data_IF_671737370344
#
_entry.id   IF_671737370344
#
_cell.length_a   1.000
_cell.length_b   1.000
_cell.length_c   1.000
_cell.angle_alpha   90.00
_cell.angle_beta   90.00
_cell.angle_gamma   90.00
#
_symmetry.space_group_name_H-M   'P 1'
#
loop_
_entity.id
_entity.type
_entity.pdbx_description
1 polymer ?
#
# COMPACT_ATOMS: atom_id res chain seq x y z
N UNK A 1 9.94 -69.93 15.81
CA UNK A 1 10.48 -68.93 15.21
C UNK A 1 10.61 -68.08 14.16
N UNK A 2 9.39 -68.80 13.27
CA UNK A 2 9.40 -67.99 12.20
C UNK A 2 7.88 -66.52 12.33
N UNK A 3 7.44 -66.72 13.24
CA UNK A 3 6.30 -65.67 13.16
C UNK A 3 7.17 -64.02 13.74
N UNK A 4 7.68 -64.36 14.82
CA UNK A 4 8.68 -63.44 15.50
C UNK A 4 9.30 -62.19 14.36
N UNK A 5 10.06 -63.06 12.97
CA UNK A 5 10.62 -62.36 12.20
C UNK A 5 9.96 -61.67 11.34
N UNK A 6 8.92 -61.82 11.18
CA UNK A 6 7.39 -61.12 9.78
C UNK A 6 6.77 -59.75 11.27
N UNK A 7 7.13 -60.05 12.33
CA UNK A 7 6.42 -58.54 12.79
C UNK A 7 7.64 -57.47 13.45
N UNK A 8 9.19 -57.63 13.12
CA UNK A 8 10.14 -57.03 13.39
C UNK A 8 10.29 -56.10 12.18
N UNK A 9 9.92 -57.26 10.43
CA UNK A 9 10.23 -56.60 8.99
C UNK A 9 8.98 -55.55 9.17
N UNK A 10 7.84 -56.26 9.83
CA UNK A 10 6.33 -55.24 9.29
C UNK A 10 6.81 -53.77 10.24
N UNK A 11 7.50 -53.94 11.65
CA UNK A 11 7.80 -52.51 12.84
C UNK A 11 8.90 -51.65 11.34
N UNK A 12 9.84 -52.59 11.42
CA UNK A 12 10.64 -51.53 10.26
C UNK A 12 10.58 -50.92 9.18
N UNK A 13 9.54 -51.53 8.54
CA UNK A 13 8.57 -50.70 7.33
C UNK A 13 7.70 -49.55 8.09
N UNK A 14 6.89 -49.56 8.59
CA UNK A 14 6.76 -49.04 9.03
C UNK A 14 7.15 -47.54 9.73
N UNK A 15 8.18 -47.59 10.28
CA UNK A 15 9.32 -46.69 11.03
C UNK A 15 9.87 -46.11 9.56
N UNK A 16 10.49 -46.49 8.79
CA UNK A 16 10.75 -46.23 7.53
C UNK A 16 10.21 -45.48 6.77
N UNK A 17 8.24 -46.30 6.36
CA UNK A 17 7.52 -45.26 5.65
C UNK A 17 6.86 -44.10 6.71
N UNK A 18 6.91 -43.94 8.19
CA UNK A 18 6.89 -43.05 8.97
C UNK A 18 8.06 -41.84 8.63
N UNK A 19 9.72 -41.88 8.60
CA UNK A 19 10.45 -41.47 8.42
C UNK A 19 10.65 -40.50 7.12
N UNK A 20 9.69 -41.32 5.52
CA UNK A 20 9.73 -40.48 4.30
C UNK A 20 8.68 -39.76 4.53
N UNK A 21 7.47 -40.11 5.18
CA UNK A 21 6.35 -39.57 5.68
C UNK A 21 6.90 -37.69 6.15
N UNK A 22 7.88 -37.68 7.34
CA UNK A 22 8.26 -37.01 8.06
C UNK A 22 9.63 -35.78 7.12
N UNK A 23 10.11 -36.46 6.30
CA UNK A 23 10.85 -35.69 4.92
C UNK A 23 10.35 -34.73 4.44
N UNK A 24 8.55 -35.45 3.62
CA UNK A 24 8.21 -34.57 2.67
C UNK A 24 7.58 -33.67 3.41
N UNK A 25 7.15 -33.44 4.33
CA UNK A 25 6.73 -32.19 5.17
C UNK A 25 7.73 -31.03 5.27
N UNK A 26 9.16 -30.82 4.85
CA UNK A 26 9.78 -30.01 4.52
C UNK A 26 9.26 -28.86 3.39
N UNK A 27 7.87 -28.81 3.19
CA UNK A 27 7.68 -27.66 2.50
C UNK A 27 8.76 -26.78 2.41
N UNK A 28 9.46 -26.81 1.42
CA UNK A 28 10.69 -25.92 1.26
C UNK A 28 9.77 -24.35 1.23
N UNK A 29 9.75 -23.53 1.82
CA UNK A 29 9.16 -22.18 1.39
C UNK A 29 10.68 -21.53 0.66
N UNK A 30 9.91 -21.91 -0.55
CA UNK A 30 11.47 -21.21 -1.44
C UNK A 30 11.13 -19.93 -1.28
N UNK A 31 11.98 -19.41 -0.41
CA UNK A 31 11.81 -17.91 -0.04
C UNK A 31 12.15 -17.13 -2.03
N UNK A 32 11.72 -16.87 -2.26
CA UNK A 32 11.85 -15.77 -3.74
C UNK A 32 12.63 -14.63 -3.32
N UNK A 33 14.30 -15.24 -3.38
CA UNK A 33 15.47 -14.28 -3.64
C UNK A 33 15.19 -13.39 -4.69
N UNK A 34 14.47 -12.42 -4.73
CA UNK A 34 14.64 -11.45 -5.34
C UNK A 34 16.00 -10.66 -5.01
N UNK A 35 16.51 -10.60 -6.29
CA UNK A 35 18.87 -10.06 -6.32
C UNK A 35 17.87 -8.60 -5.96
N UNK A 36 18.00 -8.09 -5.30
CA UNK A 36 18.42 -6.65 -5.15
C UNK A 36 19.30 -6.34 -6.12
N UNK A 37 18.88 -5.56 -7.02
CA UNK A 37 19.42 -4.77 -8.39
C UNK A 37 20.23 -3.37 -7.39
N UNK A 38 21.65 -3.73 -7.65
CA UNK A 38 22.11 -2.25 -7.42
C UNK A 38 21.58 -1.09 -7.97
N UNK A 39 20.84 0.43 -7.52
CA UNK A 39 20.62 1.03 -8.71
C UNK A 39 21.56 2.10 -8.37
N UNK A 40 22.46 2.28 -9.81
CA UNK A 40 23.55 3.46 -10.15
C UNK A 40 23.22 5.10 -9.33
N UNK A 41 24.08 4.85 -8.57
CA UNK A 41 24.26 6.26 -7.81
C UNK A 41 23.83 6.47 -6.32
N UNK A 42 23.21 5.32 -5.97
CA UNK A 42 22.30 4.80 -4.49
C UNK A 42 22.61 3.93 -4.04
N UNK A 43 22.11 4.02 -2.52
CA UNK A 43 22.20 2.77 -1.73
C UNK A 43 21.21 2.66 -1.22
N UNK A 44 20.66 1.35 -1.10
CA UNK A 44 19.30 1.03 -0.04
C UNK A 44 19.61 1.23 1.51
N UNK A 45 18.22 2.11 1.33
CA UNK A 45 18.54 2.89 2.99
C UNK A 45 17.46 2.01 4.12
N UNK A 46 16.49 1.41 3.44
CA UNK A 46 15.21 0.40 3.72
C UNK A 46 14.69 -0.37 2.64
N UNK A 47 14.04 -1.61 3.12
CA UNK A 47 12.83 -2.14 2.34
C UNK A 47 12.44 -2.94 3.09
N UNK A 48 10.66 -3.54 2.31
CA UNK A 48 9.88 -4.89 3.00
C UNK A 48 10.10 -5.60 1.73
N UNK A 49 10.12 -6.70 1.40
CA UNK A 49 10.20 -7.72 0.57
C UNK A 49 8.98 -8.99 0.55
N UNK A 50 8.44 -8.34 1.89
CA UNK A 50 7.05 -9.40 2.23
C UNK A 50 7.43 -10.92 1.76
N UNK A 51 8.52 -11.46 2.50
CA UNK A 51 9.20 -12.39 2.25
C UNK A 51 8.93 -13.33 3.24
N UNK A 52 7.80 -12.96 4.39
CA UNK A 52 8.06 -14.00 5.48
C UNK A 52 6.30 -13.85 5.51
N UNK A 53 5.85 -14.83 5.65
CA UNK A 53 4.17 -15.30 5.69
C UNK A 53 3.53 -15.31 6.95
N UNK A 54 2.97 -13.80 7.19
CA UNK A 54 2.82 -13.60 8.59
C UNK A 54 1.92 -12.45 8.07
N UNK A 55 1.42 -11.26 9.04
CA UNK A 55 1.27 -10.25 9.48
C UNK A 55 2.55 -9.35 8.99
N UNK A 56 2.19 -7.94 8.16
CA UNK A 56 3.18 -7.16 8.43
C UNK A 56 4.09 -6.70 9.01
N UNK A 57 5.33 -6.81 9.38
CA UNK A 57 6.35 -6.33 10.45
C UNK A 57 5.90 -5.26 11.30
N UNK A 58 5.37 -5.46 12.49
CA UNK A 58 4.96 -4.42 13.35
C UNK A 58 6.25 -3.46 13.45
N UNK A 59 7.80 -3.86 13.16
CA UNK A 59 8.68 -2.53 13.32
C UNK A 59 8.37 -2.17 11.89
N UNK A 60 8.08 -1.67 10.85
CA UNK A 60 8.04 -1.31 9.49
C UNK A 60 6.67 -0.20 9.69
N UNK A 61 5.42 -1.20 10.00
CA UNK A 61 3.94 -0.97 9.82
C UNK A 61 3.47 -0.12 11.14
N UNK A 62 2.39 0.31 11.14
CA UNK A 62 1.44 1.11 11.95
C UNK A 62 0.00 0.51 10.78
N UNK A 63 -1.19 0.85 11.38
CA UNK A 63 -2.08 0.90 10.43
C UNK A 63 -3.04 2.04 10.89
N UNK A 64 -4.23 1.93 10.05
CA UNK A 64 -5.07 3.12 10.24
C UNK A 64 -6.31 2.41 10.71
N UNK A 65 -7.00 2.75 11.55
CA UNK A 65 -8.48 1.94 12.12
C UNK A 65 -9.79 2.54 11.84
N UNK A 66 -10.85 2.34 11.41
CA UNK A 66 -11.66 2.82 10.84
C UNK A 66 -12.21 3.57 9.74
N UNK A 67 -13.20 4.43 9.80
CA UNK A 67 -13.77 5.42 9.09
C UNK A 67 -12.89 6.67 9.43
N UNK A 68 -12.02 7.09 8.38
CA UNK A 68 -11.09 7.56 8.26
C UNK A 68 -11.17 9.20 7.78
N UNK A 69 -11.19 8.93 6.01
CA UNK A 69 -11.18 10.40 5.22
C UNK A 69 -12.02 10.25 4.07
N UNK A 70 -12.54 11.52 3.09
CA UNK A 70 -12.62 11.07 2.10
C UNK A 70 -14.37 10.89 1.61
N UNK A 71 -14.63 10.34 2.75
CA UNK A 71 -16.55 9.71 3.18
C UNK A 71 -16.08 8.85 2.27
N UNK A 72 -15.24 7.84 2.61
CA UNK A 72 -14.72 6.81 2.38
C UNK A 72 -15.80 5.70 2.69
N UNK A 73 -15.81 4.71 1.91
CA UNK A 73 -17.02 3.46 2.57
C UNK A 73 -16.06 2.53 3.28
N UNK A 74 -15.06 1.87 3.05
CA UNK A 74 -14.60 1.39 4.09
C UNK A 74 -13.86 1.64 5.19
N UNK A 75 -14.03 0.88 6.48
CA UNK A 75 -13.88 0.55 7.57
C UNK A 75 -12.17 0.07 7.39
N UNK A 76 -11.48 0.87 7.42
CA UNK A 76 -9.54 0.33 7.83
C UNK A 76 -9.54 -0.88 9.28
N UNK A 77 -9.04 -1.86 8.82
CA UNK A 77 -8.53 -2.37 10.09
C UNK A 77 -6.93 -3.51 9.36
N UNK A 78 -6.23 -3.85 10.18
CA UNK A 78 -5.28 -4.78 10.43
C UNK A 78 -5.54 -6.10 9.57
N UNK A 79 -6.55 -6.74 10.16
CA UNK A 79 -6.88 -7.98 9.45
C UNK A 79 -6.88 -7.97 8.21
N UNK A 80 -7.22 -6.35 7.01
CA UNK A 80 -7.30 -6.70 5.86
C UNK A 80 -6.02 -6.58 5.17
N UNK A 81 -4.88 -6.75 6.04
CA UNK A 81 -3.16 -6.88 5.25
C UNK A 81 -2.99 -8.52 5.94
N UNK A 82 -1.93 -9.03 5.05
CA UNK A 82 -1.08 -10.05 5.52
C UNK A 82 -0.33 -10.43 4.72
N UNK A 83 0.74 -10.73 4.78
CA UNK A 83 2.31 -11.23 3.87
C UNK A 83 1.79 -12.29 3.49
N UNK A 84 2.06 -12.93 2.22
CA UNK A 84 1.77 -14.05 1.81
C UNK A 84 2.43 -14.46 0.24
N UNK A 85 3.00 -15.60 0.20
CA UNK A 85 3.77 -16.23 -0.69
C UNK A 85 4.53 -15.46 -1.79
N UNK A 86 5.27 -14.29 -1.07
CA UNK A 86 6.12 -12.99 -0.83
C UNK A 86 5.36 -11.48 -1.75
N UNK A 87 4.01 -11.47 -1.55
CA UNK A 87 3.71 -10.51 -1.15
C UNK A 87 3.06 -9.79 -0.23
N UNK A 88 2.90 -8.57 0.16
CA UNK A 88 2.05 -7.51 0.85
C UNK A 88 0.78 -8.09 0.22
N UNK A 89 -0.63 -7.93 0.55
CA UNK A 89 -1.95 -8.70 -0.07
C UNK A 89 -3.24 -7.94 1.31
N UNK A 90 -3.28 -6.48 -0.10
CA UNK A 90 -4.18 -5.80 1.41
C UNK A 90 -5.73 -6.37 0.34
N UNK A 91 -6.57 -6.79 1.13
CA UNK A 91 -7.54 -7.52 0.58
C UNK A 91 -8.61 -6.11 1.16
N UNK A 92 -9.71 -5.95 0.15
CA UNK A 92 -11.27 -5.05 0.50
C UNK A 92 -12.73 -6.26 0.77
N UNK A 93 -13.25 -6.19 1.41
CA UNK A 93 -13.80 -7.38 1.49
C UNK A 93 -15.61 -7.04 2.26
N UNK A 94 -16.82 -7.02 1.87
CA UNK A 94 -17.67 -6.89 2.18
C UNK A 94 -17.72 -7.57 3.97
N UNK A 95 -18.38 -6.59 4.56
CA UNK A 95 -19.01 -6.79 5.93
C UNK A 95 -20.54 -6.44 6.42
N UNK A 96 -20.84 -6.90 7.39
CA UNK A 96 -22.31 -6.51 7.95
C UNK A 96 -22.22 -6.51 9.51
N UNK A 97 -21.07 -5.58 9.57
CA UNK A 97 -20.84 -4.98 11.01
C UNK A 97 -21.64 -4.04 11.87
N UNK A 98 -21.85 -4.09 12.94
CA UNK A 98 -22.41 -2.45 13.75
C UNK A 98 -21.24 -2.00 13.34
N UNK A 99 -21.16 -0.52 13.35
CA UNK A 99 -20.13 0.93 13.75
C UNK A 99 -20.16 0.93 14.79
N UNK A 100 -19.04 0.45 16.22
CA UNK A 100 -18.57 0.67 17.31
C UNK A 100 -18.94 2.47 17.80
N UNK A 101 -18.13 3.04 16.49
CA UNK A 101 -18.38 4.48 16.99
C UNK A 101 -19.60 5.25 16.39
N UNK A 102 -20.81 4.66 16.23
CA UNK A 102 -22.21 5.02 15.73
C UNK A 102 -22.65 5.59 16.75
N UNK A 103 -23.05 7.14 16.71
CA UNK A 103 -24.01 7.74 18.11
C UNK A 103 -25.22 8.35 17.32
N UNK A 104 -25.37 9.05 16.12
CA UNK A 104 -26.86 8.83 15.58
C UNK A 104 -26.90 9.36 13.44
N UNK A 105 -27.91 8.99 13.55
CA UNK A 105 -27.89 9.42 11.68
C UNK A 105 -27.62 10.77 11.71
N UNK A 106 -27.90 11.72 12.61
CA UNK A 106 -27.79 13.31 12.52
C UNK A 106 -26.54 13.73 12.85
N UNK A 107 -25.31 13.15 13.39
CA UNK A 107 -24.47 13.67 13.81
C UNK A 107 -23.70 14.24 12.97
N UNK A 108 -22.88 15.10 13.49
CA UNK A 108 -22.13 15.71 12.16
C UNK A 108 -21.10 15.27 11.76
N UNK A 109 -20.26 14.72 12.19
CA UNK A 109 -19.20 13.68 11.81
C UNK A 109 -19.81 12.41 11.46
N UNK A 110 -19.54 12.37 10.02
CA UNK A 110 -20.18 11.49 9.36
C UNK A 110 -19.37 10.45 9.37
N UNK A 111 -18.23 9.92 10.62
CA UNK A 111 -17.99 8.62 10.62
C UNK A 111 -18.47 8.27 12.05
N UNK A 112 -19.48 9.13 12.68
CA UNK A 112 -20.44 8.78 13.67
C UNK A 112 -21.39 8.36 13.45
N UNK A 113 -22.41 8.78 12.14
CA UNK A 113 -24.07 8.99 11.42
C UNK A 113 -23.85 7.73 10.59
N UNK A 114 -22.69 6.86 10.16
CA UNK A 114 -22.98 4.97 9.84
C UNK A 114 -23.75 4.56 11.05
N UNK A 115 -24.40 3.69 10.57
CA UNK A 115 -24.73 2.56 11.56
C UNK A 115 -23.91 1.54 11.30
N UNK A 116 -23.55 0.98 10.14
CA UNK A 116 -23.13 -0.25 9.75
C UNK A 116 -21.59 -0.23 8.92
N UNK A 117 -20.62 -0.96 8.99
CA UNK A 117 -19.73 -1.01 8.40
C UNK A 117 -20.16 -2.09 7.06
N UNK A 118 -20.13 -1.71 5.83
CA UNK A 118 -20.37 -2.55 4.83
C UNK A 118 -19.22 -3.28 4.31
N UNK A 119 -18.22 -2.06 4.39
CA UNK A 119 -17.25 -2.71 3.50
C UNK A 119 -15.60 -3.14 4.57
N UNK A 120 -14.99 -3.83 4.86
CA UNK A 120 -13.46 -3.50 5.24
C UNK A 120 -12.09 -3.64 4.76
N UNK A 121 -10.74 -3.02 4.71
CA UNK A 121 -9.88 -2.98 3.88
C UNK A 121 -8.86 -2.61 4.68
N UNK A 122 -7.42 -2.21 4.24
CA UNK A 122 -6.45 -1.57 5.53
C UNK A 122 -5.70 -0.81 4.61
N UNK A 123 -5.70 0.23 5.62
CA UNK A 123 -4.26 1.03 5.21
C UNK A 123 -3.08 0.60 6.13
N UNK A 124 -1.81 1.25 5.22
CA UNK A 124 -0.64 1.00 6.05
C UNK A 124 0.25 2.14 6.27
N UNK A 125 0.90 2.29 7.17
CA UNK A 125 1.89 3.47 7.27
C UNK A 125 2.90 3.18 7.85
N UNK A 126 4.12 3.64 7.52
CA UNK A 126 5.27 4.21 8.23
C UNK A 126 5.46 4.92 9.17
N UNK A 127 4.11 6.04 9.61
CA UNK A 127 4.29 7.05 10.60
C UNK A 127 4.93 6.49 11.81
N UNK A 128 5.65 7.10 12.54
CA UNK A 128 6.29 6.95 13.90
C UNK A 128 7.60 5.83 14.26
N UNK A 129 7.74 5.20 12.58
CA UNK A 129 8.65 3.97 12.82
C UNK A 129 9.72 4.64 11.56
N UNK A 130 9.63 4.91 10.04
CA UNK A 130 10.20 5.27 9.42
C UNK A 130 9.73 6.50 9.01
N UNK A 131 10.63 7.53 8.54
CA UNK A 131 10.69 8.43 7.11
C UNK A 131 11.95 8.83 6.65
N UNK A 132 11.87 9.52 5.83
CA UNK A 132 12.68 9.97 4.65
C UNK A 132 12.41 11.41 4.05
N UNK A 133 13.54 12.00 4.10
CA UNK A 133 13.78 13.33 2.86
C UNK A 133 14.75 12.67 1.71
N UNK A 134 14.06 13.19 1.19
CA UNK A 134 14.84 13.14 -0.33
C UNK A 134 15.06 11.06 -1.11
N UNK A 135 15.79 11.17 -1.75
CA UNK A 135 15.62 9.85 -2.18
C UNK A 135 14.57 9.33 -3.87
N UNK A 136 15.05 7.61 -3.75
CA UNK A 136 14.10 6.90 -4.64
C UNK A 136 13.42 6.04 -3.52
N UNK A 137 12.10 6.15 -4.22
CA UNK A 137 10.93 5.17 -3.82
C UNK A 137 10.47 4.12 -4.46
N UNK A 138 10.61 3.02 -4.43
CA UNK A 138 9.82 2.46 -5.43
C UNK A 138 8.84 1.03 -4.85
N UNK A 139 7.79 0.97 -5.45
CA UNK A 139 6.63 -0.21 -5.04
C UNK A 139 6.54 -1.02 -6.10
N UNK A 140 7.32 -2.42 -6.10
CA UNK A 140 6.00 -2.86 -7.55
C UNK A 140 5.75 -3.52 -6.92
N UNK A 141 4.24 -3.20 -7.58
CA UNK A 141 2.63 -3.57 -7.22
C UNK A 141 1.45 -4.34 -8.63
N UNK A 142 0.81 -4.77 -8.12
CA UNK A 142 -0.27 -4.91 -9.12
C UNK A 142 -1.47 -4.63 -8.63
N UNK A 143 -1.86 -3.18 -9.24
CA UNK A 143 -3.01 -2.17 -8.42
C UNK A 143 -4.21 -3.05 -8.85
N UNK A 144 -5.51 -3.18 -8.10
CA UNK A 144 -6.76 -3.30 -8.81
C UNK A 144 -7.38 -2.35 -8.94
N UNK A 145 -8.23 -2.42 -10.07
CA UNK A 145 -9.10 -1.46 -10.91
C UNK A 145 -10.06 -1.54 -11.10
N UNK A 146 -11.19 -1.18 -11.31
CA UNK A 146 -13.31 -0.75 -11.31
C UNK A 146 -13.95 -0.21 -11.26
N UNK A 147 -14.81 0.10 -10.58
CA UNK A 147 -15.73 0.67 -9.96
C UNK A 147 -15.74 1.08 -8.44
N UNK A 148 -15.50 2.24 -8.11
CA UNK A 148 -15.32 2.58 -6.42
C UNK A 148 -14.04 2.01 -6.03
N UNK A 149 -13.48 1.74 -6.65
CA UNK A 149 -11.75 0.84 -6.21
C UNK A 149 -11.26 2.16 -6.52
N UNK A 150 -9.93 2.32 -5.26
CA UNK A 150 -8.87 3.39 -4.89
C UNK A 150 -7.77 3.62 -4.22
N UNK A 151 -7.19 2.41 -5.02
CA UNK A 151 -5.76 2.35 -4.17
C UNK A 151 -4.92 3.23 -4.14
N UNK A 152 -3.97 3.04 -3.41
CA UNK A 152 -2.61 4.38 -3.34
C UNK A 152 -1.75 4.21 -2.51
N UNK A 153 -0.74 4.56 -3.22
CA UNK A 153 0.98 4.80 -2.60
C UNK A 153 1.51 6.12 -2.95
N UNK A 154 1.39 6.94 -1.31
CA UNK A 154 1.76 7.99 -0.98
C UNK A 154 2.45 8.18 0.29
N UNK A 155 2.85 9.74 0.07
CA UNK A 155 3.57 9.84 1.48
C UNK A 155 2.62 11.49 1.98
N UNK A 156 3.35 11.65 3.29
CA UNK A 156 2.92 13.19 4.38
C UNK A 156 4.20 12.90 4.76
N UNK A 157 4.13 14.72 5.00
CA UNK A 157 5.13 15.36 5.59
C UNK A 157 5.06 15.07 7.55
N UNK A 158 6.00 14.78 7.85
CA UNK A 158 6.51 14.45 9.58
C UNK A 158 5.60 15.43 10.50
N UNK A 159 5.82 16.59 9.94
CA UNK A 159 5.81 18.26 10.58
C UNK A 159 4.65 18.88 9.67
N UNK A 160 3.79 19.35 10.63
CA UNK A 160 2.17 20.00 10.28
C UNK A 160 1.17 19.57 9.93
N UNK A 161 -0.03 19.90 9.29
CA UNK A 161 -1.18 19.37 9.19
C UNK A 161 -1.82 19.81 7.84
N UNK A 162 -2.16 18.48 7.60
CA UNK A 162 -2.63 18.70 6.08
C UNK A 162 -3.27 19.69 5.78
N UNK A 163 -3.21 20.56 4.59
CA UNK A 163 -2.37 20.15 3.78
C UNK A 163 -0.41 20.69 3.73
N UNK A 164 -0.64 22.05 4.58
CA UNK A 164 0.87 22.29 5.09
C UNK A 164 1.96 21.55 5.22
N UNK A 165 2.03 20.25 5.59
CA UNK A 165 2.64 19.27 5.69
C UNK A 165 3.23 18.58 4.09
N UNK A 166 2.52 18.89 3.10
CA UNK A 166 2.78 18.40 2.29
C UNK A 166 1.79 17.25 1.55
N UNK A 167 1.86 16.39 0.90
CA UNK A 167 1.54 15.87 0.01
C UNK A 167 1.95 14.93 -1.10
N UNK A 168 2.60 13.87 -1.39
CA UNK A 168 2.66 13.18 -2.59
C UNK A 168 1.98 11.95 -2.68
N UNK A 169 1.56 11.83 -3.83
CA UNK A 169 0.45 10.51 -4.51
C UNK A 169 1.43 10.20 -5.55
N UNK A 170 2.44 8.80 -5.12
CA UNK A 170 3.33 8.36 -6.34
C UNK A 170 2.59 7.67 -7.13
N UNK A 171 1.50 6.97 -6.57
CA UNK A 171 0.56 6.37 -7.49
C UNK A 171 -0.97 6.45 -6.99
N UNK A 172 -2.04 7.15 -7.51
CA UNK A 172 -3.36 6.73 -7.31
C UNK A 172 -4.16 5.97 -8.53
N UNK A 173 -5.42 5.52 -8.00
CA UNK A 173 -6.12 4.83 -9.31
C UNK A 173 -7.99 5.42 -8.50
N UNK A 174 -8.50 5.87 -9.28
CA UNK A 174 -10.28 5.83 -9.11
C UNK A 174 -10.56 6.39 -10.56
N UNK A 175 -11.63 6.03 -10.71
CA UNK A 175 -12.64 6.08 -11.87
C UNK A 175 -12.04 5.92 -13.36
N UNK A 176 -11.51 5.06 -13.58
CA UNK A 176 -10.23 4.41 -14.90
C UNK A 176 -9.40 5.48 -15.02
N UNK A 177 -8.66 6.19 -14.28
CA UNK A 177 -7.76 7.05 -14.24
C UNK A 177 -6.58 6.67 -13.06
N UNK A 178 -5.37 6.77 -13.27
CA UNK A 178 -4.29 6.83 -12.83
C UNK A 178 -4.02 7.81 -12.81
N UNK A 179 -3.36 8.37 -11.62
CA UNK A 179 -3.16 9.64 -10.87
C UNK A 179 -2.19 10.08 -10.54
N UNK A 180 -0.82 10.82 -10.44
CA UNK A 180 0.19 10.83 -9.99
C UNK A 180 0.37 12.71 -9.20
N UNK A 181 0.46 12.80 -8.23
CA UNK A 181 -0.07 14.59 -7.92
C UNK A 181 0.28 14.66 -6.67
N UNK A 182 1.01 15.71 -6.49
CA UNK A 182 1.85 16.55 -5.62
C UNK A 182 0.83 18.19 -5.12
N UNK A 183 0.60 18.34 -3.80
CA UNK A 183 -0.25 18.51 -3.16
C UNK A 183 0.47 19.85 -2.22
N UNK A 184 0.34 21.19 -1.85
CA UNK A 184 0.86 21.67 -0.31
C UNK A 184 -0.50 22.77 -0.14
N UNK A 185 0.36 23.21 1.11
CA UNK A 185 -1.58 24.43 1.18
C UNK A 185 -1.22 25.60 0.21
N UNK A 186 -2.53 26.25 0.18
CA UNK A 186 -3.04 27.66 -0.42
C UNK A 186 -3.20 28.51 1.27
N UNK A 187 -3.42 29.68 0.58
CA UNK A 187 -3.64 30.72 1.68
C UNK A 187 -5.37 30.77 2.21
N UNK A 188 -5.95 29.74 1.65
CA UNK A 188 -7.68 29.11 1.81
C UNK A 188 -7.58 27.90 2.44
N UNK A 189 -8.05 27.76 4.40
CA UNK A 189 -7.80 27.10 4.62
C UNK A 189 -8.64 25.86 4.32
N UNK A 190 -7.66 24.36 4.42
CA UNK A 190 -8.07 23.22 3.94
C UNK A 190 -8.39 23.08 2.62
N UNK A 191 -8.00 24.06 1.61
CA UNK A 191 -8.20 23.87 0.29
C UNK A 191 -6.39 23.83 -0.84
N UNK A 192 -6.05 22.59 -0.70
CA UNK A 192 -4.40 22.24 -1.03
C UNK A 192 -4.01 23.12 -2.67
N UNK A 193 -2.94 23.46 -2.73
CA UNK A 193 -2.65 23.70 -4.26
C UNK A 193 -2.06 22.37 -5.06
N UNK A 194 -2.69 21.69 -5.90
CA UNK A 194 -2.21 20.67 -6.74
C UNK A 194 -1.23 20.80 -8.02
N UNK A 195 -0.43 20.14 -8.00
CA UNK A 195 0.47 19.12 -9.00
C UNK A 195 -0.19 18.16 -9.54
N UNK A 196 -1.46 18.19 -10.61
CA UNK A 196 -2.03 16.99 -10.66
C UNK A 196 -1.55 16.44 -12.00
N UNK A 197 -1.20 15.62 -12.17
CA UNK A 197 -1.45 14.68 -13.66
C UNK A 197 -2.45 13.32 -14.06
N UNK A 198 -3.49 13.18 -14.70
CA UNK A 198 -4.06 11.71 -14.98
C UNK A 198 -4.21 11.61 -15.99
N UNK A 199 -4.59 10.03 -16.62
CA UNK A 199 -3.78 9.23 -17.23
C UNK A 199 -5.18 8.58 -17.20
N UNK A 200 -5.43 8.03 -18.91
CA UNK A 200 -6.70 7.46 -18.47
C UNK A 200 -6.34 5.57 -18.55
N UNK A 201 -6.51 4.81 -18.15
CA UNK A 201 -6.37 3.48 -18.26
C UNK A 201 -6.37 2.72 -19.17
N UNK A 202 -6.97 3.56 -20.33
CA UNK A 202 -7.13 2.96 -21.85
C UNK A 202 -6.20 3.03 -22.64
N UNK A 203 -5.58 4.23 -22.10
CA UNK A 203 -4.62 4.24 -23.23
C UNK A 203 -3.12 3.64 -22.79
N UNK A 204 -3.05 2.57 -21.93
CA UNK A 204 -2.06 1.95 -21.46
C UNK A 204 -2.74 0.86 -22.57
N UNK A 205 -1.36 -0.73 -22.47
CA UNK A 205 -1.72 -1.87 -23.53
C UNK A 205 -2.90 -2.54 -22.49
N UNK A 206 -3.84 -3.37 -23.34
CA UNK A 206 -4.54 -4.04 -23.08
C UNK A 206 -3.81 -4.94 -21.94
N UNK A 207 -4.75 -5.27 -20.69
CA UNK A 207 -4.73 -5.93 -19.55
C UNK A 207 -2.89 -5.38 -18.61
N UNK A 208 -3.22 -4.52 -19.17
CA UNK A 208 -2.00 -3.47 -18.03
C UNK A 208 -1.67 -3.55 -16.74
N UNK A 209 -3.25 -3.44 -15.89
CA UNK A 209 -3.59 -3.59 -14.89
C UNK A 209 -3.71 -4.91 -14.40
N UNK A 210 -3.36 -6.01 -14.88
CA UNK A 210 -3.48 -7.22 -14.63
C UNK A 210 -1.51 -7.64 -14.32
N UNK A 211 -1.01 -6.52 -14.53
CA UNK A 211 0.79 -6.86 -14.52
C UNK A 211 1.13 -6.11 -13.21
N UNK A 212 2.39 -6.56 -13.14
CA UNK A 212 3.05 -5.84 -11.85
C UNK A 212 3.99 -4.71 -12.39
N UNK A 213 3.61 -3.35 -11.79
CA UNK A 213 4.24 -2.26 -12.37
C UNK A 213 5.35 -1.69 -11.43
N UNK A 214 6.48 -0.88 -11.29
CA UNK A 214 7.24 -0.27 -10.74
C UNK A 214 7.00 1.12 -10.74
N UNK A 215 6.12 1.60 -9.73
CA UNK A 215 6.18 2.66 -9.31
C UNK A 215 7.40 3.74 -8.57
N UNK A 216 7.80 4.76 -9.10
CA UNK A 216 8.64 5.29 -8.52
C UNK A 216 8.81 6.70 -8.78
N UNK A 217 9.41 7.16 -6.94
CA UNK A 217 9.14 8.73 -7.35
C UNK A 217 10.71 9.16 -6.66
N UNK A 218 11.71 9.70 -8.00
CA UNK A 218 12.81 10.49 -7.79
C UNK A 218 12.47 11.50 -7.26
N UNK A 219 13.01 12.03 -5.94
CA UNK A 219 12.95 13.16 -5.22
C UNK A 219 14.35 14.10 -4.53
N UNK A 220 14.82 15.11 -4.90
CA UNK A 220 15.81 15.56 -4.05
C UNK A 220 15.53 17.29 -4.00
N UNK A 221 16.30 17.96 -3.50
CA UNK A 221 16.29 19.25 -3.22
C UNK A 221 15.66 20.11 -4.26
N UNK A 222 15.30 19.65 -5.42
CA UNK A 222 15.06 20.60 -6.39
C UNK A 222 13.81 20.06 -7.09
N UNK A 223 13.81 19.09 -6.87
CA UNK A 223 12.47 18.18 -8.11
C UNK A 223 11.87 16.71 -7.68
N UNK A 224 10.65 16.84 -7.62
CA UNK A 224 9.89 15.17 -7.15
C UNK A 224 9.15 15.55 -9.07
N UNK A 225 10.05 13.83 -8.84
CA UNK A 225 9.53 13.21 -10.39
C UNK A 225 8.71 11.49 -10.15
N UNK A 226 7.67 11.64 -10.50
CA UNK A 226 6.95 10.30 -10.53
C UNK A 226 6.83 9.68 -11.81
N UNK A 227 6.64 8.67 -11.61
CA UNK A 227 7.18 7.52 -12.82
C UNK A 227 5.77 6.29 -12.40
N UNK A 228 5.91 5.40 -13.62
CA UNK A 228 5.32 3.82 -13.64
C UNK A 228 6.49 3.78 -15.01
N UNK A 229 6.86 2.21 -14.21
CA UNK A 229 7.97 1.36 -15.11
C UNK A 229 9.01 2.29 -15.24
N UNK A 230 9.78 3.00 -16.54
CA UNK A 230 10.30 4.29 -16.95
C UNK A 230 9.94 5.00 -17.14
N UNK A 231 8.08 5.30 -17.01
CA UNK A 231 7.28 6.50 -17.95
C UNK A 231 7.57 7.58 -16.95
N UNK A 232 7.69 9.07 -17.11
CA UNK A 232 7.15 10.11 -16.54
C UNK A 232 6.07 10.57 -16.17
N UNK A 233 5.08 10.19 -15.24
CA UNK A 233 4.27 10.34 -15.22
C UNK A 233 3.96 12.23 -15.07
N UNK A 234 4.37 12.70 -13.68
CA UNK A 234 4.35 13.86 -13.43
C UNK A 234 5.93 14.40 -12.76
N UNK A 235 6.17 15.68 -12.63
CA UNK A 235 7.43 16.47 -12.18
C UNK A 235 6.90 17.77 -11.85
N UNK A 236 7.40 17.94 -10.15
CA UNK A 236 7.21 19.15 -9.77
C UNK A 236 8.81 19.93 -9.26
N UNK A 237 8.89 21.11 -9.83
CA UNK A 237 10.09 22.42 -9.14
C UNK A 237 9.67 22.51 -8.11
N UNK A 238 10.27 22.18 -6.89
CA UNK A 238 10.13 22.19 -5.61
C UNK A 238 10.52 23.91 -5.21
N UNK A 239 11.11 24.68 -5.91
CA UNK A 239 10.97 25.94 -6.07
C UNK A 239 9.75 27.20 -6.13
N UNK A 240 8.90 25.99 -6.64
CA UNK A 240 7.03 26.66 -6.73
C UNK A 240 6.27 26.14 -5.77
N UNK A 241 6.74 25.03 -4.88
CA UNK A 241 5.64 24.39 -4.02
C UNK A 241 5.69 25.24 -2.50
N UNK A 242 5.88 26.27 -2.72
CA UNK A 242 5.99 26.78 -1.26
C UNK A 242 4.36 27.45 -0.46
N UNK A 243 4.52 26.69 0.72
CA UNK A 243 3.21 27.15 1.32
C UNK A 243 2.50 28.28 1.47
N UNK A 244 1.49 29.05 0.98
CA UNK A 244 1.05 30.20 0.88
C UNK A 244 1.25 30.92 2.68
N UNK A 245 0.83 30.18 3.61
CA UNK A 245 0.83 30.55 4.71
C UNK A 245 1.74 30.93 5.81
N UNK A 246 2.70 30.16 5.45
CA UNK A 246 3.81 30.09 6.30
C UNK A 246 5.49 29.72 5.73
N UNK A 247 4.99 29.88 4.39
CA UNK A 247 6.54 30.32 3.44
C UNK A 247 7.14 29.51 3.46
N UNK A 248 7.05 28.18 3.83
CA UNK A 248 7.99 26.83 3.65
C UNK A 248 7.45 26.03 2.66
N UNK A 249 8.57 25.17 2.25
CA UNK A 249 8.00 24.29 1.42
C UNK A 249 8.23 22.85 2.30
N UNK A 250 7.00 22.12 1.88
CA UNK A 250 6.72 20.93 2.66
C UNK A 250 7.45 19.67 2.73
N UNK A 251 7.80 20.03 0.91
CA UNK A 251 9.00 18.72 1.01
C UNK A 251 10.75 18.74 0.66
N UNK A 252 11.00 20.04 1.95
CA UNK A 252 12.22 19.60 2.33
C UNK A 252 11.89 19.34 3.74
N UNK A 253 11.49 18.62 4.19
CA UNK A 253 11.13 17.67 5.62
C UNK A 253 10.88 15.99 5.00
N UNK A 254 11.22 15.58 6.05
CA UNK A 254 11.17 14.05 5.88
C UNK A 254 9.66 13.49 5.93
N UNK A 255 9.15 12.81 4.63
CA UNK A 255 7.93 11.74 4.77
C UNK A 255 7.92 10.40 5.14
N UNK A 256 6.82 10.06 5.45
CA UNK A 256 6.10 8.85 5.69
C UNK A 256 5.42 8.14 4.73
N UNK A 257 5.63 6.92 4.21
CA UNK A 257 4.62 6.56 3.26
C UNK A 257 3.29 5.91 4.07
N UNK A 258 2.36 5.54 3.20
CA UNK A 258 0.98 5.23 3.13
C UNK A 258 0.82 4.55 1.82
N UNK A 259 0.27 2.93 2.18
CA UNK A 259 -0.27 2.14 1.20
C UNK A 259 -1.60 1.53 1.87
N UNK A 260 -2.72 2.16 0.76
CA UNK A 260 -3.95 1.47 1.19
C UNK A 260 -4.58 1.71 -0.06
N UNK A 261 -6.37 0.86 0.33
CA UNK A 261 -7.27 -0.01 -0.58
C UNK A 261 -8.31 0.87 -0.08
N UNK A 262 -8.75 1.87 -0.37
CA UNK A 262 -10.02 2.47 -0.32
C UNK A 262 -11.00 2.47 -1.10
N UNK A 263 -12.26 2.34 -0.70
CA UNK A 263 -13.60 1.91 -1.46
C UNK A 263 -14.51 3.36 -1.54
N UNK A 264 -15.15 3.43 -2.61
CA UNK A 264 -15.92 4.54 -2.67
C UNK A 264 -15.35 6.02 -2.40
N UNK A 265 -16.20 6.54 -1.46
CA UNK A 265 -15.84 8.22 -1.20
C UNK A 265 -16.10 9.06 -2.24
N UNK A 266 -15.60 10.33 -1.98
CA UNK A 266 -16.07 11.31 -3.05
C UNK A 266 -14.84 10.99 -4.52
N UNK A 267 -13.54 9.96 -4.69
CA UNK A 267 -13.06 9.94 -5.25
C UNK A 267 -13.52 8.56 -5.91
N UNK A 268 -13.65 7.87 -5.44
CA UNK A 268 -13.52 6.53 -5.78
C UNK A 268 -15.17 6.04 -6.52
N UNK A 269 -16.00 6.62 -5.80
CA UNK A 269 -17.33 7.18 -6.55
C UNK A 269 -17.98 6.02 -5.95
N UNK A 270 -19.26 5.42 -6.87
CA UNK A 270 -20.12 3.98 -6.51
C UNK A 270 -19.32 3.22 -7.04
N UNK A 271 -19.42 2.34 -5.98
CA UNK A 271 -19.05 0.58 -6.21
C UNK A 271 -20.30 -0.53 -6.23
N UNK A 272 -21.07 -0.25 -6.78
CA UNK A 272 -22.63 -1.19 -6.51
C UNK A 272 -22.50 -2.23 -7.78
N UNK A 273 -21.44 -1.88 -8.83
CA UNK A 273 -21.25 -3.40 -9.79
C UNK A 273 -19.48 -4.02 -9.57
N UNK A 274 -19.24 -3.62 -7.97
CA UNK A 274 -17.59 -4.39 -7.83
C UNK A 274 -17.96 -5.49 -7.21
N UNK A 275 -17.29 -6.66 -7.66
CA UNK A 275 -17.57 -7.74 -6.97
C UNK A 275 -16.19 -7.81 -6.04
N UNK A 276 -16.67 -8.30 -4.72
CA UNK A 276 -15.60 -8.25 -3.25
C UNK A 276 -15.23 -10.09 -3.85
N UNK A 277 -14.09 -10.75 -3.39
CA UNK A 277 -13.27 -9.36 -2.41
C UNK A 277 -12.48 -8.82 -3.43
N UNK A 278 -11.90 -7.26 -3.07
CA UNK A 278 -10.83 -6.55 -4.31
C UNK A 278 -9.50 -6.91 -3.86
N UNK A 279 -8.68 -7.20 -4.10
CA UNK A 279 -7.78 -7.54 -3.90
C UNK A 279 -6.15 -6.49 -4.58
N UNK A 280 -5.17 -6.19 -3.78
CA UNK A 280 -4.30 -4.99 -4.11
C UNK A 280 -2.84 -5.86 -3.79
N UNK A 281 -2.01 -6.31 -4.76
CA UNK A 281 -1.13 -7.11 -4.66
C UNK A 281 0.79 -6.20 -4.66
N UNK A 282 1.22 -6.18 -3.42
CA UNK A 282 2.79 -5.56 -3.65
C UNK A 282 3.69 -6.36 -3.15
N UNK A 283 4.67 -6.54 -4.35
CA UNK A 283 5.99 -7.39 -4.40
C UNK A 283 7.06 -6.78 -3.40
N UNK A 284 7.57 -5.66 -3.38
CA UNK A 284 8.01 -5.19 -3.07
C UNK A 284 8.12 -3.00 -2.86
N UNK A 285 8.44 -3.27 -1.12
CA UNK A 285 9.27 -2.07 -1.19
C UNK A 285 10.17 -1.68 -0.34
N UNK A 286 10.69 -0.09 -1.64
CA UNK A 286 12.26 -0.10 -1.52
C UNK A 286 12.33 1.15 -1.00
N UNK A 287 13.24 1.56 -0.55
CA UNK A 287 13.80 3.13 -0.06
C UNK A 287 15.40 3.23 -0.02
N UNK A 288 15.82 4.34 -1.83
CA UNK A 288 17.00 4.24 -2.08
C UNK A 288 17.44 5.68 -1.41
N UNK A 289 18.63 6.15 -1.07
CA UNK A 289 19.00 7.37 -1.29
C UNK A 289 20.32 7.99 -1.60
N UNK A 290 20.71 9.12 -2.26
CA UNK A 290 22.07 9.04 -3.02
C UNK A 290 23.52 8.90 -2.12
N UNK A 291 24.17 8.34 -2.82
CA UNK A 291 25.87 8.19 -2.21
C UNK A 291 26.08 9.47 -2.48
#
# INVERSE_FOLDING_TARGET
>A
MKIVIKSYKLFFLNQILLLLLLVFTISSCASRKNTLKPVKGYHLVWNDEFNIDCVPNPDNWNYEHGFVRNLEDQWYQKENAVCKDGYLIITAKQAFKPNPNFESKEHEDWRKNRDSIKVTSSCLLTANKHSWKYGRFEMRAKIPVGDGIWPAFWTLGIDGNWPSNGEIDIMEYYKGNILANIAWESNQKWKPIWNSKTYNLNTFKDNWANEFHVWRMDWDETSIKLYVDNQLLNEADLATTINETNHKNPFHQPHYLLINLAIGGLNGGAYTKTIFPVVYEIDYLRVYQKE
#
